data_IF_057456022087
#
_entry.id   IF_057456022087
#
_cell.length_a   1.000
_cell.length_b   1.000
_cell.length_c   1.000
_cell.angle_alpha   90.00
_cell.angle_beta   90.00
_cell.angle_gamma   90.00
#
_symmetry.space_group_name_H-M   'P 1'
#
loop_
_entity.id
_entity.type
_entity.pdbx_description
1 polymer ?
#
# COMPACT_ATOMS: atom_id res chain seq x y z
N UNK A 1 9.26 5.60 -13.82
CA UNK A 1 8.54 5.18 -12.87
C UNK A 1 9.18 4.06 -12.06
N UNK A 2 9.48 4.18 -11.18
CA UNK A 2 10.05 2.81 -10.33
C UNK A 2 8.52 1.53 -10.05
N UNK A 3 7.89 2.07 -9.91
CA UNK A 3 6.62 0.95 -9.53
C UNK A 3 5.50 1.35 -10.66
N UNK A 4 5.14 -0.12 -11.24
CA UNK A 4 4.15 0.22 -12.51
C UNK A 4 2.74 0.50 -11.63
N UNK A 5 2.04 1.17 -12.69
CA UNK A 5 0.64 1.20 -12.22
C UNK A 5 -0.38 -0.02 -11.92
N UNK A 6 -1.44 0.09 -11.71
CA UNK A 6 -1.78 -0.67 -11.19
C UNK A 6 -1.64 -2.50 -10.05
N UNK A 7 -0.22 -2.15 -10.19
CA UNK A 7 0.46 -3.07 -9.35
C UNK A 7 0.56 -2.44 -7.86
N UNK A 8 0.82 -3.70 -7.01
CA UNK A 8 1.21 -3.83 -5.70
C UNK A 8 2.25 -2.96 -5.27
N UNK A 9 2.49 -2.30 -4.40
CA UNK A 9 3.40 -1.92 -3.78
C UNK A 9 3.84 -1.92 -2.00
N UNK A 10 4.84 -1.81 -1.74
CA UNK A 10 4.56 -2.23 -0.42
C UNK A 10 5.23 -1.20 0.32
N UNK A 11 4.46 -0.24 1.91
CA UNK A 11 4.67 0.75 2.03
C UNK A 11 6.09 0.73 3.17
N UNK A 12 7.03 1.34 2.95
CA UNK A 12 8.87 1.10 3.47
C UNK A 12 8.40 1.78 4.69
N UNK A 13 7.24 2.19 5.16
CA UNK A 13 7.30 2.90 6.58
C UNK A 13 6.21 3.00 7.37
N UNK A 14 6.06 3.31 8.36
CA UNK A 14 4.76 3.51 9.09
C UNK A 14 4.30 5.09 8.90
N UNK A 15 2.95 4.69 8.85
CA UNK A 15 2.33 6.56 9.01
C UNK A 15 0.65 6.17 9.77
N UNK A 16 0.87 6.27 11.13
CA UNK A 16 0.63 5.95 12.02
C UNK A 16 -0.64 7.29 11.74
N UNK A 17 -0.55 8.62 11.24
CA UNK A 17 -1.56 9.34 10.73
C UNK A 17 -2.81 8.78 9.78
N UNK A 18 -2.60 7.38 9.38
CA UNK A 18 -3.46 6.82 8.33
C UNK A 18 -3.37 5.52 9.12
N UNK A 19 -2.86 4.85 10.08
CA UNK A 19 -3.32 3.89 10.51
C UNK A 19 -2.22 2.83 9.69
N UNK A 20 -1.51 3.40 8.95
CA UNK A 20 -0.32 2.22 7.65
C UNK A 20 0.55 2.12 8.50
N UNK A 21 1.26 0.54 8.33
CA UNK A 21 2.15 0.17 9.17
C UNK A 21 3.06 -0.18 7.86
N UNK A 22 4.19 0.34 8.04
CA UNK A 22 5.51 -0.37 7.42
C UNK A 22 5.44 -2.01 6.76
N UNK A 23 5.35 -2.59 5.51
CA UNK A 23 4.87 -3.89 5.03
C UNK A 23 3.57 -4.17 4.83
N UNK A 24 3.07 -2.97 5.07
CA UNK A 24 1.07 -2.53 4.47
C UNK A 24 1.16 -3.17 2.99
N UNK A 25 0.35 -3.61 1.94
CA UNK A 25 0.78 -3.32 0.71
C UNK A 25 -1.01 -2.36 0.08
N UNK A 26 -0.73 -2.06 -0.72
CA UNK A 26 -1.38 -1.13 -1.35
C UNK A 26 -1.41 -1.17 -3.28
N UNK A 27 -2.04 0.03 -3.80
CA UNK A 27 -1.93 -0.77 -5.23
C UNK A 27 -1.81 0.66 -5.28
N UNK A 28 -0.73 0.72 -6.88
CA UNK A 28 -0.34 2.04 -7.37
C UNK A 28 -1.50 2.34 -8.59
N UNK A 29 -2.27 3.83 -8.43
CA UNK A 29 -2.99 3.91 -9.32
C UNK A 29 -2.81 5.48 -10.09
N UNK A 30 -1.98 5.93 -9.78
CA UNK A 30 -1.13 7.48 -10.31
C UNK A 30 0.26 7.29 -9.93
N UNK A 31 0.80 8.31 -10.85
CA UNK A 31 2.20 8.36 -10.71
C UNK A 31 2.43 10.02 -10.82
N UNK A 32 3.29 10.53 -10.34
CA UNK A 32 3.26 11.92 -10.28
C UNK A 32 5.04 12.27 -10.28
N UNK A 33 5.54 13.07 -10.83
CA UNK A 33 7.10 13.23 -11.08
C UNK A 33 7.16 14.82 -10.91
N UNK A 34 6.21 15.16 -9.85
CA UNK A 34 6.84 17.10 -9.85
C UNK A 34 5.65 16.69 -8.52
N UNK A 35 6.18 17.53 -7.44
CA UNK A 35 7.88 17.88 -7.01
C UNK A 35 8.95 16.99 -6.96
N UNK A 36 8.26 15.95 -6.97
CA UNK A 36 8.97 14.56 -7.37
C UNK A 36 8.37 13.84 -6.65
N UNK A 37 9.01 12.34 -7.60
CA UNK A 37 8.40 11.57 -8.13
C UNK A 37 8.00 10.87 -6.55
N UNK A 38 6.12 10.46 -6.95
CA UNK A 38 5.52 9.79 -6.19
C UNK A 38 4.20 9.34 -6.48
N UNK A 39 3.48 8.41 -5.90
CA UNK A 39 2.20 7.97 -6.31
C UNK A 39 0.90 7.68 -5.75
N UNK A 40 -0.04 7.91 -6.31
CA UNK A 40 -1.30 7.59 -5.60
C UNK A 40 -1.74 6.62 -5.38
N UNK A 41 -2.39 5.88 -4.05
CA UNK A 41 -2.37 4.62 -3.69
C UNK A 41 -3.38 4.56 -3.10
N UNK A 42 -4.47 3.55 -3.50
CA UNK A 42 -5.24 2.78 -2.95
C UNK A 42 -5.15 1.42 -2.06
N UNK A 43 -5.83 1.52 -1.18
CA UNK A 43 -5.48 0.68 0.11
C UNK A 43 -6.34 -0.05 0.52
N UNK A 44 -6.48 -1.45 0.46
CA UNK A 44 -8.27 -2.17 0.57
C UNK A 44 -7.65 -2.61 2.15
N UNK A 45 -9.19 -3.31 2.16
CA UNK A 45 -9.20 -4.15 3.33
C UNK A 45 -9.08 -5.37 3.02
N UNK A 46 -9.01 -6.73 3.99
CA UNK A 46 -8.99 -7.95 3.35
C UNK A 46 -10.24 -8.31 2.76
N UNK A 47 -11.47 -7.46 2.63
CA UNK A 47 -12.84 -8.38 1.58
C UNK A 47 -12.68 -7.25 0.12
N UNK A 48 -11.09 -6.53 0.17
CA UNK A 48 -11.38 -5.88 -1.16
C UNK A 48 -12.03 -4.75 -1.17
N UNK A 49 -12.47 -3.80 0.22
CA UNK A 49 -12.79 -2.80 0.29
C UNK A 49 -11.96 -1.78 0.37
N UNK A 50 -12.17 -0.79 -0.33
CA UNK A 50 -11.28 0.74 -0.21
C UNK A 50 -11.11 1.17 0.88
N UNK A 51 -9.81 1.35 1.76
CA UNK A 51 -10.32 1.67 2.64
C UNK A 51 -9.61 2.98 2.93
N UNK A 52 -8.84 3.71 1.97
CA UNK A 52 -7.76 4.90 1.94
C UNK A 52 -7.64 5.14 0.54
N UNK A 53 -7.29 6.13 0.19
CA UNK A 53 -6.71 6.47 -0.76
C UNK A 53 -5.42 7.73 -0.45
N UNK A 54 -4.30 7.37 -0.70
CA UNK A 54 -3.69 8.51 -0.67
C UNK A 54 -1.87 8.65 -1.54
N UNK A 55 -1.71 9.77 -1.23
CA UNK A 55 0.00 10.15 -2.49
C UNK A 55 0.96 10.09 -1.49
N UNK A 56 2.14 9.28 -1.48
CA UNK A 56 3.51 9.56 -0.65
C UNK A 56 4.06 9.71 -2.02
N UNK A 57 5.17 10.10 -1.73
CA UNK A 57 6.83 10.27 -2.04
C UNK A 57 7.32 8.76 -2.51
N UNK A 58 7.70 8.78 -3.59
CA UNK A 58 8.25 7.22 -4.33
C UNK A 58 9.25 6.65 -3.16
N UNK A 59 9.92 7.36 -2.24
CA UNK A 59 10.88 6.93 -1.13
C UNK A 59 9.86 5.97 0.15
N UNK A 60 8.83 6.03 -0.01
CA UNK A 60 8.00 5.75 1.16
C UNK A 60 7.92 4.37 0.82
N UNK A 61 7.95 3.89 -0.73
CA UNK A 61 7.52 2.42 -1.19
C UNK A 61 8.49 1.43 -1.34
N UNK A 62 8.15 0.30 -1.63
CA UNK A 62 9.57 -0.62 -2.27
C UNK A 62 8.43 -1.64 -2.89
N UNK A 63 9.06 -2.16 -3.44
CA UNK A 63 8.82 -3.27 -4.09
C UNK A 63 8.02 -4.68 -3.32
N UNK A 64 7.22 -5.38 -3.82
CA UNK A 64 7.44 -6.46 -3.33
C UNK A 64 8.18 -7.34 -3.73
N UNK A 65 8.75 -8.66 -2.81
CA UNK A 65 10.09 -9.17 -3.28
C UNK A 65 9.08 -10.43 -2.99
N UNK A 66 9.03 -11.58 -3.77
CA UNK A 66 9.04 -12.81 -3.76
C UNK A 66 9.53 -13.26 -2.64
N UNK A 67 8.14 -14.20 -2.09
CA UNK A 67 8.23 -15.04 -0.72
C UNK A 67 8.42 -14.35 0.43
N UNK A 68 7.99 -12.63 0.78
CA UNK A 68 7.67 -11.99 1.58
C UNK A 68 6.31 -12.06 1.92
N UNK A 69 5.85 -12.36 2.98
CA UNK A 69 4.84 -12.15 3.25
C UNK A 69 3.91 -10.76 3.68
N UNK A 70 2.96 -10.63 3.10
CA UNK A 70 2.48 -8.95 2.78
C UNK A 70 1.66 -8.92 4.00
N UNK A 71 1.15 -7.80 4.71
CA UNK A 71 0.46 -7.18 5.34
C UNK A 71 -1.00 -6.64 4.62
N UNK A 72 -1.80 -7.18 4.93
CA UNK A 72 -2.99 -6.65 4.38
C UNK A 72 -4.18 -5.96 5.80
N UNK A 73 -4.35 -4.78 5.12
CA UNK A 73 -5.45 -4.52 6.31
C UNK A 73 -6.87 -5.03 6.80
N UNK A 74 -6.78 -5.42 7.83
CA UNK A 74 -8.17 -6.27 8.24
C UNK A 74 -8.81 -4.84 8.96
N UNK A 75 -9.03 -4.11 8.81
CA UNK A 75 -10.15 -3.48 9.86
C UNK A 75 -11.14 -3.84 9.64
N UNK A 76 -11.99 -4.48 8.23
CA UNK A 76 -13.49 -4.84 7.87
C UNK A 76 -13.61 -6.27 8.68
N UNK A 77 -12.05 -6.77 9.11
CA UNK A 77 -12.79 -8.33 9.06
C UNK A 77 -11.77 -8.49 10.50
N UNK A 78 -12.25 -9.10 10.91
CA UNK A 78 -11.40 -9.42 12.17
C UNK A 78 -11.57 -10.72 12.14
N UNK A 79 -11.67 -11.11 11.20
CA UNK A 79 -11.73 -12.53 11.21
C UNK A 79 -10.74 -13.04 10.68
N UNK A 80 -10.21 -14.45 11.19
CA UNK A 80 -9.40 -14.52 11.36
C UNK A 80 -9.57 -15.84 10.85
N UNK A 81 -9.70 -16.46 10.07
CA UNK A 81 -9.17 -17.41 9.60
C UNK A 81 -8.10 -17.60 9.46
N UNK A 82 -7.87 -18.25 9.79
CA UNK A 82 -7.44 -19.12 9.41
C UNK A 82 -6.92 -19.88 8.87
N UNK A 83 -6.77 -20.27 8.86
CA UNK A 83 -5.85 -21.01 7.92
C UNK A 83 -6.10 -21.77 8.03
#
# INVERSE_FOLDING_TARGET
MKFELYKEAVFARDLPERGIKKGDVATVIEYYDRPEPGYALEVFDALGHTIDVLSVPETDLEPIHEGERWNVRQEATQIQWVA
#
